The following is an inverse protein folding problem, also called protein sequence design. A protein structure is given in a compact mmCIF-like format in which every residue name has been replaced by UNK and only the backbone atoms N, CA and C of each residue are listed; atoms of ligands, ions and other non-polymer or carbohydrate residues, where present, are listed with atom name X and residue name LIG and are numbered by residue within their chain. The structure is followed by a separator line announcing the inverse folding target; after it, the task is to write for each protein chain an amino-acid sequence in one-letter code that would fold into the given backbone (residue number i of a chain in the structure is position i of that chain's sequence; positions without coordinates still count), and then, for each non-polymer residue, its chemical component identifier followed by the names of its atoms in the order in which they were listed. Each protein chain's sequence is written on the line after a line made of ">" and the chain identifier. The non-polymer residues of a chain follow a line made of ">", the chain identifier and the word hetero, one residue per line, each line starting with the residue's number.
data_IF_523184513429
#
_entry.id   IF_523184513429
#
_cell.length_a   1.000
_cell.length_b   1.000
_cell.length_c   1.000
_cell.angle_alpha   90.00
_cell.angle_beta   90.00
_cell.angle_gamma   90.00
#
_symmetry.space_group_name_H-M   'P 1'
#
loop_
_entity.id
_entity.type
_entity.pdbx_description
1 polymer ?
#
# COMPACT_ATOMS: atom_id res chain seq x y z
N UNK A 1 -12.95 16.23 -16.32
CA UNK A 1 -12.95 16.00 -15.08
C UNK A 1 -12.95 14.36 -14.86
N UNK A 2 -11.33 13.40 -14.36
CA UNK A 2 -11.61 12.25 -14.09
C UNK A 2 -11.98 11.50 -12.60
N UNK A 3 -13.26 10.95 -13.24
CA UNK A 3 -13.98 10.84 -11.51
C UNK A 3 -12.79 9.37 -10.83
N UNK A 4 -12.42 9.73 -9.86
CA UNK A 4 -11.27 9.04 -8.99
C UNK A 4 -12.45 7.89 -8.17
N UNK A 5 -12.00 6.64 -8.44
CA UNK A 5 -12.80 5.91 -7.92
C UNK A 5 -12.50 5.48 -6.34
N UNK A 6 -13.33 5.62 -5.41
CA UNK A 6 -13.63 5.36 -4.16
C UNK A 6 -12.27 3.96 -3.82
N UNK A 7 -12.34 3.21 -4.48
CA UNK A 7 -11.35 2.35 -3.86
C UNK A 7 -9.95 2.11 -5.05
N UNK A 8 -9.52 1.08 -4.59
CA UNK A 8 -8.69 0.74 -5.22
C UNK A 8 -7.84 -0.89 -5.06
N UNK A 9 -7.45 -2.03 -5.85
CA UNK A 9 -7.38 -3.06 -5.69
C UNK A 9 -5.97 -3.49 -6.55
N UNK A 10 -5.22 -3.79 -6.24
CA UNK A 10 -3.68 -3.62 -7.09
C UNK A 10 -2.64 -5.57 -6.64
N UNK A 11 -2.45 -6.09 -7.67
CA UNK A 11 -1.54 -7.27 -7.52
C UNK A 11 0.15 -6.59 -7.74
N UNK A 12 0.73 -6.61 -7.25
CA UNK A 12 2.01 -6.17 -7.03
C UNK A 12 3.39 -7.36 -6.69
N UNK A 13 4.62 -7.17 -7.31
CA UNK A 13 5.47 -7.79 -6.75
C UNK A 13 5.64 -7.77 -5.02
N UNK A 14 5.80 -8.53 -4.37
CA UNK A 14 6.67 -8.71 -2.72
C UNK A 14 7.56 -8.25 -2.45
N UNK A 15 7.55 -7.37 -1.32
CA UNK A 15 9.08 -6.65 -1.17
C UNK A 15 9.63 -8.35 -0.74
N UNK A 16 10.97 -7.78 -1.16
CA UNK A 16 12.53 -8.61 -0.65
C UNK A 16 12.86 -8.27 1.20
N UNK A 17 12.38 -9.67 1.71
CA UNK A 17 13.20 -9.72 3.28
C UNK A 17 14.65 -9.25 3.15
N UNK A 18 15.32 -9.70 2.36
CA UNK A 18 17.31 -9.26 2.29
C UNK A 18 17.56 -7.74 2.62
N UNK A 19 16.36 -6.90 2.45
CA UNK A 19 16.64 -5.73 2.96
C UNK A 19 15.92 -4.81 3.83
N UNK A 20 15.40 -5.83 4.60
CA UNK A 20 14.79 -6.16 6.32
C UNK A 20 15.84 -5.50 6.85
N UNK A 21 15.85 -4.88 8.00
CA UNK A 21 16.90 -4.64 9.02
C UNK A 21 16.22 -4.45 10.27
N UNK A 22 16.62 -3.84 11.42
CA UNK A 22 16.30 -3.69 12.94
C UNK A 22 15.89 -2.03 12.52
N UNK A 23 15.98 -1.41 11.25
CA UNK A 23 16.02 0.07 11.20
C UNK A 23 14.64 0.18 10.01
N UNK A 24 14.14 -0.82 9.73
CA UNK A 24 12.99 -1.34 9.10
C UNK A 24 12.70 -2.11 7.99
N UNK A 25 11.32 -2.07 7.15
CA UNK A 25 11.23 -2.87 6.11
C UNK A 25 11.93 -2.32 4.37
N UNK A 26 11.79 -0.86 4.68
CA UNK A 26 12.18 0.39 3.17
C UNK A 26 12.84 -0.28 2.65
N UNK A 27 14.28 -0.96 2.93
CA UNK A 27 14.90 -1.72 2.18
C UNK A 27 14.74 -2.73 1.30
N UNK A 28 13.54 -3.34 1.44
CA UNK A 28 12.75 -4.22 0.35
C UNK A 28 12.14 -3.69 -0.42
N UNK A 29 11.99 -2.25 -0.74
CA UNK A 29 11.67 -1.99 -2.16
C UNK A 29 12.47 -2.55 -3.40
N UNK A 30 11.30 -3.00 -4.33
CA UNK A 30 12.51 -3.85 -5.74
C UNK A 30 12.41 -2.61 -6.22
N UNK A 31 13.70 -2.45 -7.19
CA UNK A 31 13.85 -1.80 -8.03
C UNK A 31 13.59 -2.80 -9.43
N UNK A 32 12.86 -1.85 -10.27
CA UNK A 32 11.71 -2.67 -11.60
C UNK A 32 12.78 -3.62 -12.60
N UNK A 33 14.20 -3.80 -12.86
CA UNK A 33 14.96 -4.28 -13.63
C UNK A 33 15.56 -5.50 -12.86
N UNK A 34 15.61 -5.53 -11.91
CA UNK A 34 15.86 -6.45 -10.64
C UNK A 34 14.82 -7.03 -10.00
N UNK A 35 13.39 -7.18 -10.19
CA UNK A 35 12.47 -7.13 -9.24
C UNK A 35 12.16 -9.00 -9.37
N UNK A 36 12.51 -9.90 -8.09
CA UNK A 36 11.55 -10.87 -8.48
C UNK A 36 10.14 -10.62 -8.06
N UNK A 37 9.71 -11.93 -8.91
CA UNK A 37 8.07 -12.22 -8.99
C UNK A 37 7.28 -13.52 -8.37
N UNK A 38 8.68 -14.07 -7.53
CA UNK A 38 7.96 -15.40 -6.97
C UNK A 38 7.17 -15.27 -6.39
N UNK A 39 6.98 -13.86 -5.65
CA UNK A 39 5.66 -13.71 -4.15
C UNK A 39 5.31 -12.65 -4.70
N UNK A 40 3.63 -12.71 -4.48
CA UNK A 40 3.44 -11.80 -4.71
C UNK A 40 2.37 -11.14 -3.82
N UNK A 41 2.46 -9.73 -3.83
CA UNK A 41 0.82 -8.98 -2.50
C UNK A 41 -0.08 -8.37 -3.45
N UNK A 42 -0.73 -8.18 -2.64
CA UNK A 42 -1.80 -7.33 -2.63
C UNK A 42 -2.14 -5.89 -1.76
N UNK A 43 -2.33 -5.30 -2.68
CA UNK A 43 -2.81 -3.85 -2.33
C UNK A 43 -3.92 -3.35 -1.93
N UNK A 44 -5.02 -3.09 -0.93
CA UNK A 44 -6.47 -2.72 -0.84
C UNK A 44 -6.06 -1.03 -0.32
N UNK A 45 -7.10 -0.10 -1.19
CA UNK A 45 -7.51 0.81 -0.54
C UNK A 45 -8.89 1.34 -0.81
N UNK A 46 -9.72 2.33 0.31
CA UNK A 46 -10.60 2.40 1.00
C UNK A 46 -10.54 4.20 0.83
N UNK A 47 -11.27 4.76 0.31
CA UNK A 47 -11.38 6.21 0.90
C UNK A 47 -13.32 6.59 0.98
N UNK A 48 -13.24 7.21 1.77
CA UNK A 48 -14.61 7.56 2.37
C UNK A 48 -15.08 8.82 2.58
N UNK A 49 -15.61 9.45 1.41
CA UNK A 49 -16.05 11.44 1.30
C UNK A 49 -17.51 10.99 2.29
N UNK A 50 -17.60 11.37 3.59
CA UNK A 50 -19.22 11.90 4.22
C UNK A 50 -20.15 13.11 3.29
N UNK A 51 -20.93 13.16 2.81
CA UNK A 51 -21.52 13.96 2.32
C UNK A 51 -22.04 14.85 3.60
N UNK A 52 -22.41 15.09 4.75
CA UNK A 52 -22.44 15.40 5.69
C UNK A 52 -21.37 16.59 5.97
N UNK A 53 -20.00 16.05 6.06
CA UNK A 53 -18.79 17.05 5.86
C UNK A 53 -17.93 17.43 4.58
N UNK A 54 -18.40 18.32 3.92
CA UNK A 54 -17.46 18.99 2.95
C UNK A 54 -16.11 19.06 2.95
N UNK A 55 -15.35 18.31 1.94
CA UNK A 55 -13.86 18.01 1.94
C UNK A 55 -13.16 17.30 3.15
N UNK A 56 -14.28 16.47 3.71
CA UNK A 56 -13.62 15.62 4.32
C UNK A 56 -13.48 13.93 3.97
N UNK A 57 -12.49 13.68 4.06
CA UNK A 57 -11.97 12.36 3.00
C UNK A 57 -11.09 11.29 4.65
N UNK A 58 -12.14 10.18 4.50
CA UNK A 58 -11.61 9.32 5.50
C UNK A 58 -11.12 8.34 4.38
N UNK A 59 -9.67 7.71 5.05
CA UNK A 59 -8.76 6.58 4.05
C UNK A 59 -8.16 5.53 5.03
N UNK A 60 -8.57 3.99 4.14
CA UNK A 60 -7.57 3.36 4.99
C UNK A 60 -7.21 2.29 3.44
N UNK A 61 -5.80 2.04 3.84
CA UNK A 61 -5.01 0.93 2.80
C UNK A 61 -4.41 -0.48 4.07
N UNK A 62 -4.71 -1.11 2.96
CA UNK A 62 -3.37 -2.33 3.32
C UNK A 62 -2.25 -2.95 1.89
N UNK A 63 -1.66 -3.40 2.68
CA UNK A 63 -0.71 -4.39 2.19
C UNK A 63 -0.34 -5.57 2.90
N UNK A 64 -0.43 -6.94 2.12
CA UNK A 64 -0.48 -8.03 2.59
C UNK A 64 0.29 -8.80 1.64
N UNK A 65 1.11 -9.81 1.91
CA UNK A 65 2.46 -10.63 0.65
C UNK A 65 3.75 -10.99 1.65
N UNK A 66 3.73 -12.13 0.79
CA UNK A 66 5.00 -12.70 1.41
C UNK A 66 6.22 -12.55 0.82
N UNK A 67 7.12 -11.63 1.59
CA UNK A 67 8.27 -11.25 1.54
C UNK A 67 9.71 -11.99 1.04
N UNK A 68 9.36 -13.22 1.08
CA UNK A 68 10.83 -13.98 1.33
C UNK A 68 11.11 -13.95 0.02
N UNK A 69 10.32 -14.23 -1.33
CA UNK A 69 10.32 -14.20 -2.59
C UNK A 69 11.74 -15.20 -3.44
N UNK A 70 11.26 -16.66 -2.76
CA UNK A 70 12.89 -17.94 -2.84
C UNK A 70 13.63 -17.40 -2.06
N UNK A 71 13.99 -16.56 -1.61
CA UNK A 71 15.58 -16.27 -1.16
C UNK A 71 15.53 -16.62 -0.15
N UNK A 72 14.67 -16.62 0.92
CA UNK A 72 14.45 -17.54 2.18
C UNK A 72 13.86 -18.38 2.62
N UNK A 73 14.77 -19.57 2.70
CA UNK A 73 13.37 -20.74 3.51
C UNK A 73 12.94 -20.36 4.86
N UNK A 74 11.68 -19.29 4.55
CA UNK A 74 10.63 -19.58 5.61
C UNK A 74 9.83 -18.46 4.51
N UNK A 75 8.27 -18.69 5.22
CA UNK A 75 7.41 -17.67 4.98
C UNK A 75 7.45 -16.57 5.88
N UNK A 76 8.24 -15.29 4.95
CA UNK A 76 8.11 -13.62 5.54
C UNK A 76 6.66 -13.27 5.19
N UNK A 77 5.80 -13.32 5.90
CA UNK A 77 4.52 -12.74 5.78
C UNK A 77 4.67 -11.22 6.70
N UNK A 78 4.32 -9.82 5.02
CA UNK A 78 4.50 -8.89 5.28
C UNK A 78 3.56 -8.38 5.44
N UNK A 79 2.76 -7.45 6.08
CA UNK A 79 1.44 -6.85 6.67
C UNK A 79 1.77 -5.47 6.73
N UNK A 80 1.53 -4.22 6.12
CA UNK A 80 1.45 -3.10 6.19
C UNK A 80 -0.27 -2.60 6.34
N UNK A 81 -0.66 -1.83 7.47
CA UNK A 81 -1.61 -0.87 7.68
C UNK A 81 -1.71 0.84 7.90
N UNK A 82 -2.74 1.67 7.28
CA UNK A 82 -2.29 2.89 7.06
C UNK A 82 -3.64 3.46 7.03
N UNK A 83 -3.85 4.56 7.99
CA UNK A 83 -5.00 5.31 8.27
C UNK A 83 -4.64 6.67 7.55
N UNK A 84 -5.94 7.19 7.01
CA UNK A 84 -5.56 8.60 6.94
C UNK A 84 -6.91 9.72 7.42
N UNK A 85 -7.07 10.57 7.55
CA UNK A 85 -7.86 11.83 7.92
C UNK A 85 -7.22 13.10 7.07
N UNK A 86 -8.17 13.32 6.07
CA UNK A 86 -7.98 14.49 5.37
C UNK A 86 -9.47 15.56 5.48
N UNK A 87 -9.33 17.01 5.62
CA UNK A 87 -10.01 18.04 5.71
C UNK A 87 -9.41 19.04 4.88
N UNK A 88 -9.82 19.29 3.52
CA UNK A 88 -9.43 20.48 2.88
C UNK A 88 -10.57 21.34 2.64
N UNK A 89 -10.05 23.41 2.85
CA UNK A 89 -10.84 23.94 2.74
C UNK A 89 -11.48 24.28 1.10
N UNK A 90 -12.76 24.09 0.82
CA UNK A 90 -13.35 24.03 -0.38
C UNK A 90 -13.71 25.87 -0.79
N UNK A 91 -12.30 26.46 -0.89
CA UNK A 91 -12.64 28.17 -1.77
C UNK A 91 -12.93 28.06 -2.82
N UNK A 92 -14.20 27.94 -2.91
CA UNK A 92 -15.31 27.93 -4.25
C UNK A 92 -14.31 29.57 -5.16
N UNK A 93 -13.77 29.66 -5.91
CA UNK A 93 -13.83 30.50 -6.87
C UNK A 93 -14.24 30.77 -7.67
#
# INVERSE_FOLDING_TARGET
>A
PRVRSPWLAAAVSGLNAEGFSSSGIRGGRQKGSKALAEDWAFIGRLDYTPSQVHGLVLGASSYVGNSGQGQVDANVLTQLYEEHIWNGNIMAL
#
